data_IF_331439127240
#
_entry.id   IF_331439127240
#
_cell.length_a   1.000
_cell.length_b   1.000
_cell.length_c   1.000
_cell.angle_alpha   90.00
_cell.angle_beta   90.00
_cell.angle_gamma   90.00
#
_symmetry.space_group_name_H-M   'P 1'
#
loop_
_entity.id
_entity.type
_entity.pdbx_description
1 polymer ?
#
# COMPACT_ATOMS: atom_id res chain seq x y z
N UNK A 1 16.93 1.37 28.57
CA UNK A 1 17.68 0.15 27.73
C UNK A 1 16.21 -0.17 27.53
N UNK A 2 15.68 0.00 25.90
CA UNK A 2 14.03 -0.53 25.70
C UNK A 2 13.88 -0.60 24.54
N UNK A 3 13.92 -1.56 24.33
CA UNK A 3 12.41 -2.25 22.91
C UNK A 3 13.54 -2.35 21.59
N UNK A 4 14.53 -2.63 21.06
CA UNK A 4 15.21 -2.84 19.69
C UNK A 4 14.45 -3.79 18.96
N UNK A 5 13.14 -4.40 19.23
CA UNK A 5 12.19 -5.71 18.92
C UNK A 5 10.90 -5.49 18.65
N UNK A 6 10.30 -4.48 17.88
CA UNK A 6 9.29 -4.38 16.92
C UNK A 6 9.37 -3.57 16.22
N UNK A 7 10.20 -2.86 15.02
CA UNK A 7 10.02 -2.76 14.23
C UNK A 7 10.52 -3.73 13.00
N UNK A 8 9.24 -4.98 13.16
CA UNK A 8 9.35 -5.62 12.23
C UNK A 8 9.48 -4.70 10.51
N UNK A 9 10.11 -4.98 9.90
CA UNK A 9 9.99 -4.96 8.37
C UNK A 9 9.16 -4.10 8.13
N UNK A 10 8.82 -3.10 8.42
CA UNK A 10 8.02 -2.10 7.74
C UNK A 10 8.03 -1.84 6.33
N UNK A 11 6.99 -2.57 5.44
CA UNK A 11 7.00 -2.31 4.13
C UNK A 11 6.63 -0.90 3.88
N UNK A 12 7.31 0.28 3.50
CA UNK A 12 6.90 1.28 3.22
C UNK A 12 6.28 1.56 1.82
N UNK A 13 5.88 0.75 0.94
CA UNK A 13 5.18 1.06 -0.22
C UNK A 13 3.78 0.98 0.24
N UNK A 14 3.17 1.59 -0.80
CA UNK A 14 1.47 1.81 -0.68
C UNK A 14 0.68 0.85 -0.89
N UNK A 15 1.71 -0.25 -1.64
CA UNK A 15 1.04 -1.62 -2.03
C UNK A 15 2.10 -2.29 -2.19
N UNK A 16 1.81 -3.48 -2.04
CA UNK A 16 3.10 -4.79 -2.64
C UNK A 16 2.00 -5.43 -4.18
N UNK A 17 2.76 -5.21 -5.53
CA UNK A 17 2.01 -5.48 -6.40
C UNK A 17 2.67 -7.10 -7.13
N UNK A 18 1.46 -8.33 -6.51
CA UNK A 18 2.27 -9.22 -6.70
C UNK A 18 1.61 -9.76 -8.23
N UNK A 19 2.30 -10.52 -8.92
CA UNK A 19 2.06 -11.04 -10.44
C UNK A 19 2.09 -12.79 -10.54
N UNK A 20 0.73 -13.21 -10.70
CA UNK A 20 0.98 -14.97 -10.75
C UNK A 20 0.57 -15.19 -12.02
N UNK A 21 1.87 -15.45 -12.32
CA UNK A 21 1.83 -16.88 -14.12
C UNK A 21 2.02 -17.64 -14.06
N UNK A 22 0.94 -18.50 -14.19
CA UNK A 22 1.00 -19.71 -14.67
C UNK A 22 1.55 -20.21 -16.39
N UNK A 23 1.60 -18.77 -17.24
CA UNK A 23 1.98 -19.25 -18.19
C UNK A 23 3.12 -18.33 -18.43
N UNK A 24 4.35 -19.40 -18.47
CA UNK A 24 5.35 -19.37 -18.34
C UNK A 24 6.05 -17.82 -19.67
N UNK A 25 5.57 -17.29 -20.34
CA UNK A 25 5.89 -16.74 -21.54
C UNK A 25 6.13 -15.27 -21.98
N UNK A 26 5.62 -14.62 -20.31
CA UNK A 26 5.42 -12.95 -20.78
C UNK A 26 7.06 -12.29 -19.65
N UNK A 27 7.68 -13.10 -19.41
CA UNK A 27 8.70 -12.79 -18.43
C UNK A 27 9.46 -11.78 -18.49
N UNK A 28 9.85 -11.76 -19.87
CA UNK A 28 11.02 -11.22 -20.22
C UNK A 28 10.81 -9.45 -20.42
N UNK A 29 9.45 -8.86 -21.52
CA UNK A 29 9.16 -7.86 -21.41
C UNK A 29 8.71 -6.99 -20.32
N UNK A 30 8.46 -8.08 -19.12
CA UNK A 30 7.48 -7.68 -18.22
C UNK A 30 8.95 -7.34 -16.57
N UNK A 31 9.35 -7.88 -16.74
CA UNK A 31 10.90 -7.85 -15.94
C UNK A 31 11.27 -6.45 -16.42
N UNK A 32 11.27 -6.32 -17.18
CA UNK A 32 12.54 -4.65 -18.10
C UNK A 32 11.15 -3.25 -17.28
N UNK A 33 9.72 -3.94 -17.83
CA UNK A 33 8.24 -2.80 -17.38
C UNK A 33 8.61 -2.12 -15.96
N UNK A 34 8.75 -3.03 -15.09
CA UNK A 34 8.03 -3.35 -13.91
C UNK A 34 8.95 -3.71 -12.84
N UNK A 35 10.65 -3.30 -12.25
CA UNK A 35 11.23 -3.76 -10.94
C UNK A 35 10.78 -3.58 -9.84
N UNK A 36 9.37 -3.27 -9.89
CA UNK A 36 8.56 -3.43 -8.76
C UNK A 36 7.37 -4.79 -8.27
N UNK A 37 7.32 -5.71 -9.27
CA UNK A 37 6.56 -6.72 -9.04
C UNK A 37 7.60 -7.90 -8.09
N UNK A 38 6.45 -8.38 -7.36
CA UNK A 38 6.77 -9.87 -7.30
C UNK A 38 6.29 -10.75 -8.11
N UNK A 39 6.67 -11.90 -8.98
CA UNK A 39 6.18 -13.12 -9.99
C UNK A 39 6.31 -13.81 -8.87
N UNK A 40 5.21 -15.06 -8.97
CA UNK A 40 4.96 -16.53 -8.63
C UNK A 40 4.70 -16.83 -9.93
N UNK A 41 4.84 -18.31 -9.93
CA UNK A 41 4.63 -19.67 -10.76
C UNK A 41 3.65 -20.34 -10.18
N UNK A 42 3.88 -20.56 -8.52
CA UNK A 42 2.91 -21.57 -7.84
C UNK A 42 2.87 -20.77 -7.00
N UNK A 43 1.29 -20.86 -6.68
CA UNK A 43 0.15 -20.36 -5.88
C UNK A 43 0.39 -20.42 -4.66
N UNK A 44 1.33 -22.09 -4.48
CA UNK A 44 1.42 -22.30 -2.79
C UNK A 44 2.77 -21.21 -2.07
N UNK A 45 3.76 -21.18 -3.38
CA UNK A 45 4.68 -19.53 -3.01
C UNK A 45 4.16 -18.67 -3.11
N UNK A 46 3.31 -18.15 -3.93
CA UNK A 46 2.10 -16.84 -3.92
C UNK A 46 1.76 -17.05 -2.14
N UNK A 47 1.15 -17.80 -1.50
CA UNK A 47 0.48 -17.99 -0.86
C UNK A 47 1.31 -17.92 0.56
N UNK A 48 2.47 -18.43 1.08
CA UNK A 48 3.59 -18.13 2.09
C UNK A 48 4.12 -16.93 1.59
N UNK A 49 3.99 -16.59 0.61
CA UNK A 49 4.60 -15.37 0.83
C UNK A 49 3.44 -14.10 1.14
N UNK A 50 2.54 -14.26 0.93
CA UNK A 50 0.93 -13.69 1.38
C UNK A 50 0.94 -13.45 2.92
N UNK A 51 1.42 -14.92 3.37
CA UNK A 51 1.56 -15.06 5.08
C UNK A 51 2.34 -14.70 5.79
N UNK A 52 3.34 -14.56 5.20
CA UNK A 52 4.73 -14.28 5.60
C UNK A 52 4.77 -12.41 5.63
N UNK A 53 3.87 -11.66 4.94
CA UNK A 53 3.33 -10.15 5.14
C UNK A 53 2.74 -10.02 6.34
N UNK A 54 2.88 -8.45 6.65
CA UNK A 54 1.73 -8.03 7.52
C UNK A 54 0.34 -7.93 7.10
N UNK A 55 -0.77 -8.07 8.12
CA UNK A 55 -2.22 -8.24 7.41
C UNK A 55 -2.25 -6.87 7.49
N UNK A 56 -1.78 -5.75 7.40
CA UNK A 56 -2.14 -4.22 6.94
C UNK A 56 -1.39 -3.96 5.97
N UNK A 57 -0.77 -4.66 5.12
CA UNK A 57 -0.04 -4.54 3.94
C UNK A 57 -1.26 -4.49 3.12
N UNK A 58 -1.29 -3.43 1.79
CA UNK A 58 -2.33 -3.88 1.17
C UNK A 58 -1.53 -4.70 -0.28
N UNK A 59 -2.18 -5.80 -0.96
CA UNK A 59 -1.58 -6.83 -1.81
C UNK A 59 -2.73 -6.21 -2.89
N UNK A 60 -1.93 -6.41 -4.02
CA UNK A 60 -2.76 -6.15 -5.31
C UNK A 60 -2.49 -6.94 -6.24
N UNK A 61 -3.09 -7.82 -6.34
CA UNK A 61 -2.71 -9.04 -7.16
C UNK A 61 -3.54 -9.15 -8.87
N UNK A 62 -2.79 -9.53 -9.94
CA UNK A 62 -2.89 -9.28 -11.23
C UNK A 62 -2.46 -11.08 -11.53
N UNK A 63 -3.52 -11.77 -11.84
CA UNK A 63 -3.51 -13.28 -11.96
C UNK A 63 -3.59 -13.27 -13.85
N UNK A 64 -2.48 -13.96 -14.14
CA UNK A 64 -2.90 -14.77 -15.27
C UNK A 64 -3.53 -15.52 -15.92
N UNK A 65 -4.64 -15.24 -16.86
CA UNK A 65 -5.84 -16.05 -17.43
C UNK A 65 -6.74 -16.43 -16.15
N UNK A 66 -7.81 -16.49 -15.86
CA UNK A 66 -8.72 -17.04 -15.04
C UNK A 66 -9.25 -18.39 -14.73
N UNK A 67 -8.78 -19.24 -15.94
CA UNK A 67 -9.07 -20.89 -16.12
C UNK A 67 -9.17 -21.89 -14.76
N UNK A 68 -8.11 -21.33 -13.76
CA UNK A 68 -8.38 -21.74 -12.42
C UNK A 68 -9.39 -20.77 -11.54
N UNK A 69 -10.20 -21.06 -10.86
CA UNK A 69 -11.06 -20.40 -9.68
C UNK A 69 -10.81 -20.99 -8.57
N UNK A 70 -10.11 -21.89 -8.53
CA UNK A 70 -9.71 -22.50 -7.29
C UNK A 70 -8.37 -21.44 -6.57
N UNK A 71 -8.25 -21.06 -7.73
CA UNK A 71 -6.72 -20.14 -7.39
C UNK A 71 -7.53 -18.81 -6.56
N UNK A 72 -8.52 -18.24 -7.65
CA UNK A 72 -9.07 -17.37 -7.40
C UNK A 72 -10.22 -17.29 -5.68
N UNK A 73 -10.26 -18.36 -5.68
CA UNK A 73 -11.53 -18.85 -4.23
C UNK A 73 -10.35 -18.84 -2.72
N UNK A 74 -9.02 -19.39 -3.28
CA UNK A 74 -7.94 -19.26 -2.02
C UNK A 74 -7.85 -17.41 -1.98
N UNK A 75 -6.96 -17.32 -3.03
CA UNK A 75 -6.40 -15.75 -2.67
C UNK A 75 -7.51 -14.30 -2.14
N UNK A 76 -8.61 -14.87 -2.69
CA UNK A 76 -9.49 -13.62 -2.03
C UNK A 76 -10.08 -13.40 -0.60
N UNK A 77 -9.97 -14.57 0.11
CA UNK A 77 -10.25 -14.75 1.40
C UNK A 77 -8.96 -14.01 2.43
N UNK A 78 -7.51 -13.98 1.74
CA UNK A 78 -6.98 -12.68 2.81
C UNK A 78 -7.02 -11.60 2.69
N UNK A 79 -7.19 -10.74 4.07
CA UNK A 79 -7.79 -9.71 4.42
C UNK A 79 -7.18 -8.79 3.75
N UNK A 80 -5.65 -8.83 3.45
CA UNK A 80 -4.78 -8.01 3.05
C UNK A 80 -4.73 -8.15 1.71
N UNK A 81 -5.25 -8.82 0.92
CA UNK A 81 -5.60 -8.84 -1.16
C UNK A 81 -6.60 -7.88 -0.89
N UNK A 82 -6.28 -6.51 -1.21
CA UNK A 82 -7.45 -5.52 -1.49
C UNK A 82 -7.91 -5.51 -2.84
N UNK A 83 -7.05 -5.85 -4.05
CA UNK A 83 -7.37 -5.69 -5.25
C UNK A 83 -6.92 -7.17 -6.12
N UNK A 84 -7.68 -7.49 -7.11
CA UNK A 84 -7.69 -8.27 -7.99
C UNK A 84 -7.92 -8.03 -9.20
N UNK A 85 -6.99 -7.84 -10.21
CA UNK A 85 -7.04 -7.65 -11.37
C UNK A 85 -6.64 -9.11 -12.58
N UNK A 86 -7.28 -9.36 -13.61
CA UNK A 86 -7.61 -10.20 -14.22
C UNK A 86 -7.06 -10.00 -15.89
N UNK A 87 -5.69 -10.43 -15.91
CA UNK A 87 -5.13 -10.09 -17.25
C UNK A 87 -5.31 -11.48 -18.45
N UNK A 88 -6.71 -11.08 -19.25
CA UNK A 88 -6.84 -11.65 -20.12
C UNK A 88 -7.55 -11.22 -21.25
N UNK A 89 -7.95 -12.65 -22.20
CA UNK A 89 -8.95 -11.96 -23.24
C UNK A 89 -10.21 -12.46 -23.02
N UNK A 90 -10.48 -13.38 -22.47
CA UNK A 90 -11.40 -14.18 -22.30
C UNK A 90 -12.02 -13.40 -20.99
N UNK A 91 -13.83 -13.46 -21.27
CA UNK A 91 -15.00 -12.77 -19.92
C UNK A 91 -15.01 -13.54 -19.47
N UNK A 92 -15.20 -13.72 -18.37
CA UNK A 92 -15.62 -15.11 -17.37
C UNK A 92 -16.82 -14.49 -16.73
N UNK A 93 -17.83 -15.22 -16.61
CA UNK A 93 -19.37 -14.36 -15.85
C UNK A 93 -18.91 -14.93 -14.36
N UNK A 94 -18.39 -16.18 -14.11
CA UNK A 94 -18.15 -16.30 -12.62
C UNK A 94 -17.51 -15.03 -11.33
N UNK A 95 -16.37 -14.35 -12.17
CA UNK A 95 -15.37 -13.52 -11.66
C UNK A 95 -16.24 -12.39 -11.22
N UNK A 96 -17.46 -12.08 -11.35
CA UNK A 96 -18.41 -11.41 -10.68
C UNK A 96 -19.29 -11.28 -9.38
N UNK A 97 -19.09 -13.16 -8.97
CA UNK A 97 -18.91 -13.34 -7.89
C UNK A 97 -18.13 -12.65 -6.50
N UNK A 98 -17.07 -12.31 -7.14
CA UNK A 98 -16.02 -11.79 -5.83
C UNK A 98 -15.81 -10.02 -6.36
N UNK A 99 -16.18 -9.56 -4.95
CA UNK A 99 -16.00 -8.29 -4.47
C UNK A 99 -14.65 -7.56 -4.90
N UNK A 100 -13.36 -8.28 -4.84
CA UNK A 100 -12.21 -7.75 -4.61
C UNK A 100 -11.64 -7.61 -6.18
N UNK A 101 -12.29 -8.52 -7.11
CA UNK A 101 -11.67 -8.18 -8.65
C UNK A 101 -12.26 -6.82 -9.25
N UNK A 102 -11.45 -6.17 -9.53
CA UNK A 102 -12.15 -5.14 -9.86
C UNK A 102 -12.04 -5.04 -11.23
N UNK A 103 -11.50 -5.86 -12.24
CA UNK A 103 -12.22 -6.23 -14.10
C UNK A 103 -11.12 -7.45 -14.54
N UNK A 104 -11.37 -7.80 -15.46
CA UNK A 104 -10.64 -8.35 -16.61
C UNK A 104 -9.94 -6.89 -17.62
N UNK A 105 -8.66 -7.31 -17.92
CA UNK A 105 -8.13 -6.53 -18.93
C UNK A 105 -7.28 -7.12 -20.21
N UNK A 106 -7.59 -6.78 -21.08
CA UNK A 106 -6.73 -8.01 -22.15
C UNK A 106 -5.87 -7.24 -22.55
N UNK A 107 -5.34 -6.09 -22.17
CA UNK A 107 -4.04 -4.99 -22.45
C UNK A 107 -3.23 -4.79 -21.56
N UNK A 108 -1.87 -4.63 -21.77
CA UNK A 108 -0.77 -5.01 -20.20
C UNK A 108 -1.13 -3.10 -20.12
N UNK A 109 -0.60 -2.23 -21.05
CA UNK A 109 -0.78 -0.93 -20.49
C UNK A 109 -1.88 -0.24 -20.06
N UNK A 110 -2.76 -0.55 -20.52
CA UNK A 110 -4.28 -0.14 -19.91
C UNK A 110 -4.21 -1.09 -18.37
N UNK A 111 -4.29 -2.27 -17.97
CA UNK A 111 -3.97 -2.79 -16.90
C UNK A 111 -2.99 -2.09 -15.88
N UNK A 112 -2.24 -1.89 -16.26
CA UNK A 112 -1.24 -0.90 -15.20
C UNK A 112 -1.73 0.13 -15.39
N UNK A 113 -2.37 1.28 -16.61
CA UNK A 113 -2.93 2.51 -16.23
C UNK A 113 -4.21 2.38 -15.42
N UNK A 114 -4.73 1.11 -15.62
CA UNK A 114 -6.30 1.62 -14.33
C UNK A 114 -5.36 0.82 -12.77
N UNK A 115 -5.00 0.09 -12.72
CA UNK A 115 -3.89 -0.06 -11.56
C UNK A 115 -3.99 1.57 -10.26
N UNK A 116 -2.82 1.83 -11.69
CA UNK A 116 -2.66 3.32 -11.38
C UNK A 116 -3.38 4.07 -10.93
N UNK A 117 -4.73 4.34 -11.96
CA UNK A 117 -5.90 5.18 -11.65
C UNK A 117 -6.68 5.04 -10.06
N UNK A 118 -7.02 3.50 -10.00
CA UNK A 118 -7.50 2.90 -8.82
C UNK A 118 -6.78 3.12 -7.32
N UNK A 119 -5.56 3.29 -7.72
CA UNK A 119 -5.06 3.38 -6.45
C UNK A 119 -4.08 4.85 -6.02
N UNK A 120 -4.36 5.61 -7.09
CA UNK A 120 -3.66 7.01 -6.48
C UNK A 120 -5.13 7.60 -5.88
N UNK A 121 -6.14 7.37 -6.50
CA UNK A 121 -7.51 7.67 -5.86
C UNK A 121 -7.56 7.41 -4.43
N UNK A 122 -6.96 6.32 -3.69
CA UNK A 122 -7.33 5.69 -2.69
C UNK A 122 -6.13 6.38 -1.24
N UNK A 123 -5.90 7.49 -1.32
CA UNK A 123 -5.11 8.49 -0.80
C UNK A 123 -6.18 8.63 0.49
N UNK A 124 -5.97 7.92 1.62
CA UNK A 124 -6.64 8.28 3.02
C UNK A 124 -8.23 8.64 2.85
N UNK A 125 -9.07 8.09 2.51
CA UNK A 125 -10.36 8.24 2.67
C UNK A 125 -10.83 8.08 3.69
N UNK A 126 -10.74 9.20 4.50
CA UNK A 126 -11.13 9.79 5.75
C UNK A 126 -12.94 9.37 6.05
N UNK A 127 -13.61 9.30 4.80
CA UNK A 127 -15.28 9.31 4.91
C UNK A 127 -15.72 7.71 4.04
N UNK A 128 -14.91 6.80 3.80
CA UNK A 128 -15.34 5.78 2.99
C UNK A 128 -15.73 4.86 4.24
N UNK A 129 -17.05 4.63 4.50
CA UNK A 129 -18.24 4.02 5.33
C UNK A 129 -17.96 2.98 4.48
N UNK A 130 -17.62 1.80 4.13
CA UNK A 130 -18.03 0.67 3.45
C UNK A 130 -17.38 -0.33 4.66
N UNK A 131 -18.35 -0.45 5.99
CA UNK A 131 -17.96 -1.62 6.87
C UNK A 131 -19.77 -2.10 6.32
N UNK A 132 -19.49 -3.17 6.21
CA UNK A 132 -20.81 -4.64 6.08
C UNK A 132 -20.56 -4.44 7.77
N UNK A 133 -22.08 -3.96 7.97
CA UNK A 133 -23.04 -4.62 9.30
C UNK A 133 -21.95 -5.45 10.77
N UNK A 134 -20.91 -4.85 11.24
CA UNK A 134 -20.74 -5.34 12.29
C UNK A 134 -19.73 -3.86 13.17
N UNK A 135 -20.30 -2.97 12.67
CA UNK A 135 -20.11 -1.71 14.43
C UNK A 135 -21.22 -1.34 14.47
N UNK A 136 -21.88 -2.56 15.39
CA UNK A 136 -22.34 -1.35 16.81
C UNK A 136 -23.46 0.01 16.93
N UNK A 137 -25.14 -0.26 17.26
CA UNK A 137 -25.75 0.56 17.57
C UNK A 137 -25.67 1.56 17.88
N UNK A 138 -24.16 2.54 18.34
CA UNK A 138 -24.31 3.90 18.88
C UNK A 138 -23.68 4.47 17.67
N UNK A 139 -24.22 5.50 17.12
CA UNK A 139 -24.14 6.39 16.55
C UNK A 139 -22.52 7.53 16.03
N UNK A 140 -21.62 6.34 16.48
CA UNK A 140 -20.47 7.98 16.45
C UNK A 140 -19.56 7.04 15.76
N UNK A 141 -19.08 7.44 14.78
CA UNK A 141 -17.92 6.46 13.94
C UNK A 141 -16.70 6.52 14.24
N UNK A 142 -16.37 5.37 15.00
CA UNK A 142 -15.32 5.25 15.75
C UNK A 142 -13.74 6.41 15.22
N UNK A 143 -13.65 5.70 13.52
CA UNK A 143 -12.92 6.18 13.22
C UNK A 143 -13.16 7.84 13.15
N UNK A 144 -14.04 8.76 12.92
CA UNK A 144 -13.87 9.88 13.26
C UNK A 144 -13.75 10.41 14.91
N UNK A 145 -14.15 10.16 15.71
CA UNK A 145 -13.13 10.06 16.34
C UNK A 145 -12.05 10.25 16.70
N UNK A 146 -11.17 8.53 16.79
CA UNK A 146 -10.27 8.75 15.93
C UNK A 146 -8.96 9.86 15.64
N UNK A 147 -9.70 10.37 14.23
CA UNK A 147 -9.32 11.25 14.03
C UNK A 147 -9.21 12.63 14.54
N UNK A 148 -10.51 12.84 15.20
CA UNK A 148 -10.62 14.26 15.91
C UNK A 148 -9.89 13.89 17.55
N UNK A 149 -9.22 13.16 17.80
CA UNK A 149 -8.80 12.93 18.78
C UNK A 149 -7.16 13.25 18.28
N UNK A 150 -6.66 12.34 17.44
CA UNK A 150 -4.99 12.35 16.27
C UNK A 150 -5.56 13.75 16.12
N UNK A 151 -5.92 14.45 15.43
CA UNK A 151 -5.86 16.17 15.87
C UNK A 151 -5.41 17.20 16.54
N UNK A 152 -6.66 16.81 17.50
CA UNK A 152 -6.12 17.65 18.72
C UNK A 152 -4.83 17.22 19.52
N UNK A 153 -4.01 16.12 19.37
CA UNK A 153 -2.79 15.74 19.41
C UNK A 153 -1.70 16.20 18.92
N UNK A 154 -1.48 16.42 17.51
CA UNK A 154 -1.15 16.88 16.84
C UNK A 154 -0.98 18.43 17.02
N UNK A 155 -2.13 19.15 17.05
CA UNK A 155 -2.01 20.45 17.41
C UNK A 155 -1.68 20.90 18.75
N UNK A 156 -1.71 20.08 19.85
CA UNK A 156 -1.13 20.54 21.22
C UNK A 156 0.34 20.48 21.75
N UNK A 157 1.07 19.38 20.62
CA UNK A 157 1.99 18.80 20.70
C UNK A 157 3.38 19.73 20.44
N UNK A 158 4.12 20.59 21.29
CA UNK A 158 5.11 21.09 21.48
C UNK A 158 6.49 20.40 21.31
N UNK A 159 6.34 20.73 19.87
CA UNK A 159 7.68 20.24 19.08
C UNK A 159 9.26 20.99 19.50
N UNK A 160 10.00 19.65 19.98
CA UNK A 160 11.71 20.07 19.50
C UNK A 160 11.60 19.85 18.14
N UNK A 161 11.32 20.90 17.48
CA UNK A 161 10.95 20.09 15.88
C UNK A 161 11.96 20.08 15.23
N UNK A 162 13.70 20.59 15.59
CA UNK A 162 14.82 20.31 14.68
C UNK A 162 15.04 18.47 15.18
N UNK A 163 14.98 18.36 16.34
CA UNK A 163 15.99 16.47 16.49
C UNK A 163 14.77 15.75 16.41
N UNK A 164 13.71 15.77 16.30
CA UNK A 164 12.91 14.81 15.44
C UNK A 164 12.79 14.74 13.80
N UNK A 165 13.05 15.80 13.11
CA UNK A 165 13.35 15.88 12.11
C UNK A 165 14.64 15.17 11.40
N UNK A 166 16.06 15.24 12.24
CA UNK A 166 16.82 14.57 12.11
C UNK A 166 16.54 12.59 12.12
N UNK A 167 15.86 12.62 13.15
CA UNK A 167 15.05 10.68 13.53
C UNK A 167 14.73 10.40 12.32
N UNK A 168 13.75 11.28 11.85
CA UNK A 168 12.33 10.59 10.62
C UNK A 168 13.37 10.62 9.75
N UNK A 169 14.40 11.44 9.40
CA UNK A 169 15.07 11.51 8.22
C UNK A 169 16.27 10.30 7.93
N UNK A 170 16.82 9.87 9.23
CA UNK A 170 17.71 9.08 9.29
C UNK A 170 17.15 7.60 8.76
N UNK A 171 15.65 7.67 9.77
CA UNK A 171 14.94 6.35 9.86
C UNK A 171 14.35 6.46 8.00
N UNK A 172 14.19 7.43 7.24
CA UNK A 172 14.23 7.11 6.02
C UNK A 172 15.22 6.73 5.05
N UNK A 173 15.85 7.19 5.09
CA UNK A 173 17.48 7.06 4.66
C UNK A 173 17.79 5.52 4.90
N UNK A 174 17.76 5.05 5.87
CA UNK A 174 17.72 3.13 6.62
C UNK A 174 16.49 2.72 5.33
N UNK A 175 15.48 3.29 5.40
CA UNK A 175 14.10 2.20 5.01
C UNK A 175 14.62 2.58 3.32
N UNK A 176 14.60 3.69 3.01
CA UNK A 176 15.02 3.70 1.02
C UNK A 176 16.71 3.77 0.94
N UNK A 177 17.47 3.03 1.27
CA UNK A 177 18.92 2.51 0.95
C UNK A 177 19.06 1.86 -0.12
N UNK A 178 18.11 0.95 -0.52
CA UNK A 178 18.56 0.56 -1.81
C UNK A 178 17.49 1.39 -2.99
N UNK A 179 17.19 1.98 -3.00
CA UNK A 179 16.21 3.15 -3.62
C UNK A 179 16.92 4.31 -4.29
N UNK A 180 17.75 4.74 -4.75
CA UNK A 180 18.54 5.92 -5.03
C UNK A 180 17.87 6.90 -5.36
N UNK A 181 16.49 6.69 -6.28
CA UNK A 181 15.37 7.98 -6.61
C UNK A 181 14.79 8.60 -5.42
N UNK A 182 14.54 7.50 -4.31
CA UNK A 182 13.93 8.12 -3.60
C UNK A 182 15.16 8.85 -2.40
N UNK A 183 16.05 8.42 -2.15
CA UNK A 183 17.23 9.28 -1.30
C UNK A 183 17.59 10.31 -1.90
N UNK A 184 17.44 10.23 -3.41
CA UNK A 184 17.90 12.01 -3.90
C UNK A 184 16.96 13.07 -3.65
N UNK A 185 15.17 12.57 -3.13
CA UNK A 185 14.45 13.07 -2.63
C UNK A 185 13.87 13.12 -1.13
N UNK A 186 14.69 12.69 -0.80
CA UNK A 186 14.95 12.51 0.81
C UNK A 186 15.69 13.95 1.15
N UNK A 187 17.32 13.47 0.25
CA UNK A 187 17.94 14.95 0.44
C UNK A 187 17.55 16.14 0.44
N UNK A 188 17.36 16.30 -0.99
CA UNK A 188 16.04 17.45 -1.24
C UNK A 188 15.00 17.55 -0.33
N UNK A 189 14.67 17.39 0.09
CA UNK A 189 13.60 17.48 1.71
C UNK A 189 14.56 17.66 2.32
N UNK A 190 15.65 17.06 3.24
CA UNK A 190 16.46 17.45 3.90
C UNK A 190 17.08 19.25 4.08
N UNK A 191 17.29 19.09 3.16
CA UNK A 191 18.11 20.72 2.69
C UNK A 191 16.78 21.77 1.89
N UNK A 192 15.85 21.29 1.36
CA UNK A 192 14.66 22.23 1.13
C UNK A 192 13.31 22.52 1.79
N UNK A 193 13.11 21.73 3.09
CA UNK A 193 11.86 21.46 3.63
C UNK A 193 11.75 22.94 4.56
N UNK A 194 10.35 23.67 4.15
CA UNK A 194 9.66 24.71 4.89
C UNK A 194 8.18 24.43 5.05
N UNK A 195 7.61 24.39 6.26
CA UNK A 195 6.07 24.58 6.55
C UNK A 195 5.30 24.60 5.88
N UNK A 196 5.76 25.82 5.09
CA UNK A 196 4.81 26.48 3.80
C UNK A 196 4.86 25.88 2.56
N UNK A 197 5.26 24.87 2.45
CA UNK A 197 5.60 23.60 1.17
C UNK A 197 5.13 22.54 1.95
N UNK A 198 4.83 22.32 2.94
CA UNK A 198 4.01 21.00 3.46
C UNK A 198 3.45 19.95 2.55
N UNK A 199 1.79 20.73 2.59
CA UNK A 199 1.32 20.15 1.80
C UNK A 199 1.83 19.81 0.31
N UNK A 200 2.42 20.56 -0.67
CA UNK A 200 3.30 20.44 -1.58
C UNK A 200 4.17 19.03 -1.83
N UNK A 201 5.08 18.96 -0.48
CA UNK A 201 5.27 17.79 -0.07
C UNK A 201 4.95 16.37 -0.07
N UNK A 202 3.58 16.64 0.75
CA UNK A 202 2.64 15.28 0.87
C UNK A 202 1.94 14.47 -0.39
N UNK A 203 1.44 16.39 -1.42
CA UNK A 203 0.70 15.60 -2.80
C UNK A 203 1.77 14.96 -3.67
N UNK A 204 3.22 15.17 -3.75
CA UNK A 204 4.09 14.35 -4.75
C UNK A 204 4.71 13.33 -4.42
N UNK A 205 4.29 12.44 -5.17
CA UNK A 205 4.78 11.11 -5.01
C UNK A 205 6.14 10.88 -4.46
N UNK A 206 5.98 11.23 -3.33
CA UNK A 206 7.96 10.51 -2.58
C UNK A 206 7.62 9.97 -1.33
N UNK A 207 8.84 9.93 -0.73
CA UNK A 207 8.56 8.97 0.80
C UNK A 207 7.95 9.53 1.45
N UNK A 208 7.68 10.60 1.66
CA UNK A 208 6.69 11.34 2.79
C UNK A 208 4.81 11.10 2.18
N UNK A 209 4.82 11.54 1.33
CA UNK A 209 3.34 10.60 0.82
C UNK A 209 3.07 9.13 1.22
N UNK A 210 4.26 8.35 0.70
CA UNK A 210 3.93 6.94 1.56
C UNK A 210 3.68 6.62 2.96
N UNK A 211 4.76 7.08 3.34
CA UNK A 211 4.95 7.28 4.84
C UNK A 211 3.66 7.66 5.56
N UNK A 212 3.39 9.05 5.08
CA UNK A 212 1.96 9.13 6.11
C UNK A 212 0.74 8.29 5.68
N UNK A 213 0.83 8.42 4.58
CA UNK A 213 -0.63 7.38 4.33
C UNK A 213 -0.69 6.09 4.65
N UNK A 214 0.54 5.41 4.58
CA UNK A 214 0.60 3.90 5.59
C UNK A 214 0.14 4.36 6.68
N UNK A 215 0.95 5.03 7.67
CA UNK A 215 0.88 5.48 8.99
C UNK A 215 -0.53 5.88 9.48
N UNK A 216 -1.25 6.79 8.49
CA UNK A 216 -2.62 6.84 8.75
C UNK A 216 -3.80 5.61 8.61
N UNK A 217 -3.52 4.99 7.76
CA UNK A 217 -4.19 4.07 7.28
C UNK A 217 -4.54 2.82 8.03
N UNK A 218 -2.95 2.24 9.03
CA UNK A 218 -2.54 1.37 10.02
C UNK A 218 -3.12 2.00 10.83
N UNK A 219 -3.27 3.34 11.17
CA UNK A 219 -3.41 4.34 12.84
C UNK A 219 -2.07 3.72 13.66
N UNK A 220 -0.78 3.48 13.19
CA UNK A 220 0.30 3.61 13.61
C UNK A 220 0.97 5.23 13.51
N UNK A 221 0.25 5.80 15.08
CA UNK A 221 1.06 7.17 14.97
C UNK A 221 2.43 7.18 15.78
N UNK A 222 2.94 5.89 16.12
CA UNK A 222 4.46 5.91 16.70
C UNK A 222 5.30 6.57 14.75
N UNK A 223 5.06 6.02 13.61
CA UNK A 223 5.24 6.44 13.06
C UNK A 223 5.33 7.87 12.42
N UNK A 224 4.40 8.49 13.07
CA UNK A 224 4.47 10.14 12.56
C UNK A 224 5.48 10.65 13.66
N UNK A 225 5.96 9.80 14.78
CA UNK A 225 6.52 10.81 15.75
C UNK A 225 7.55 10.31 15.84
N UNK A 226 8.29 9.77 14.96
CA UNK A 226 9.86 9.43 14.90
C UNK A 226 10.52 10.47 14.59
#
# INVERSE_FOLDING_TARGET
MANASVIDEINLKDYILIWLDILSNIQQSFRTLVNHFKIFEDINQCEKYIQSLSIDDRIIIVVNDCNNQELINHIHQFRQVYSIYIYSKTNQQWIKQFPKIKGIVPELNELLARIHKDHETSSINIFQTNISDEFSTTGLNGQFLYFQLLIYVLLRLKSNLQDNKNEFISFCENEYKDNIDELRIIDEFKQNYSSKKAIWWYTRESFLYKILNKALRIQNIDLLFL
#
